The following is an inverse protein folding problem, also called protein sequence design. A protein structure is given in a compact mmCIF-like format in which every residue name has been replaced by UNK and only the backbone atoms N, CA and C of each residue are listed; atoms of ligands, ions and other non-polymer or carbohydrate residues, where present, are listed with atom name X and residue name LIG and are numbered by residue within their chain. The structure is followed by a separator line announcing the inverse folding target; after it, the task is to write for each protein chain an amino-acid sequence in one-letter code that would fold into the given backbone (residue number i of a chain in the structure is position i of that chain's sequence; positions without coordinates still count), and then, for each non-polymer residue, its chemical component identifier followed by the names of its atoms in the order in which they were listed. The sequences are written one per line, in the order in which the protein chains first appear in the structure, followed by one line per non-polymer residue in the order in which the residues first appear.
data_IF_625736305292
#
_entry.id   IF_625736305292
#
_cell.length_a   1.000
_cell.length_b   1.000
_cell.length_c   1.000
_cell.angle_alpha   90.00
_cell.angle_beta   90.00
_cell.angle_gamma   90.00
#
_symmetry.space_group_name_H-M   'P 1'
#
loop_
_entity.id
_entity.type
_entity.pdbx_description
1 polymer ?
#
# COMPACT_ATOMS: atom_id res chain seq x y z
N UNK A 1 2.81 49.33 -16.72
CA UNK A 1 1.38 48.46 -16.78
C UNK A 1 1.52 47.03 -18.37
N UNK A 2 2.71 46.69 -18.28
CA UNK A 2 2.31 45.54 -19.79
C UNK A 2 3.84 44.63 -19.17
N UNK A 3 3.83 44.41 -18.36
CA UNK A 3 5.23 43.47 -17.93
C UNK A 3 4.76 42.15 -16.44
N UNK A 4 2.81 42.21 -16.40
CA UNK A 4 2.20 41.23 -15.60
C UNK A 4 1.43 40.86 -16.29
N UNK A 5 0.94 40.64 -17.53
CA UNK A 5 0.13 40.26 -18.02
C UNK A 5 0.80 39.36 -19.27
N UNK A 6 2.24 39.00 -19.39
CA UNK A 6 2.78 37.73 -20.48
C UNK A 6 3.01 36.49 -19.67
N UNK A 7 2.89 36.09 -18.31
CA UNK A 7 3.22 35.24 -17.47
C UNK A 7 1.81 34.53 -17.26
N UNK A 8 0.50 34.88 -17.64
CA UNK A 8 -0.61 34.12 -18.01
C UNK A 8 -0.81 33.08 -18.88
N UNK A 9 0.15 32.69 -20.11
CA UNK A 9 0.26 31.93 -20.88
C UNK A 9 1.34 30.90 -20.76
N UNK A 10 1.25 29.81 -19.87
CA UNK A 10 2.35 28.70 -20.43
C UNK A 10 2.77 28.00 -19.08
N UNK A 11 1.78 28.36 -17.92
CA UNK A 11 2.15 26.97 -16.78
C UNK A 11 0.81 26.70 -16.31
N UNK A 12 0.18 25.19 -17.15
CA UNK A 12 -0.98 24.32 -16.62
C UNK A 12 0.15 23.93 -14.86
N UNK A 13 -1.04 24.71 -14.31
CA UNK A 13 -0.81 24.36 -12.58
C UNK A 13 -1.17 22.87 -12.33
N UNK A 14 -0.33 21.70 -12.33
CA UNK A 14 -0.66 20.66 -12.36
C UNK A 14 -1.54 20.43 -10.50
N UNK A 15 -1.19 21.29 -9.75
CA UNK A 15 -1.97 21.13 -8.64
C UNK A 15 -3.40 21.87 -8.21
N UNK A 16 -4.43 21.21 -8.24
CA UNK A 16 -5.79 21.45 -7.87
C UNK A 16 -6.85 20.39 -7.45
N UNK A 17 -6.57 19.48 -7.92
CA UNK A 17 -7.81 18.30 -7.80
C UNK A 17 -8.06 18.47 -6.35
N UNK A 18 -9.76 18.68 -6.23
CA UNK A 18 -10.32 18.64 -5.36
C UNK A 18 -10.78 17.18 -4.76
N UNK A 19 -9.84 16.63 -3.29
CA UNK A 19 -9.93 15.67 -2.78
C UNK A 19 -11.00 14.92 -2.43
N UNK A 20 -12.46 15.63 -2.08
CA UNK A 20 -13.32 15.78 -1.73
C UNK A 20 -14.66 15.61 -2.74
N UNK A 21 -15.78 15.11 -2.79
CA UNK A 21 -16.74 15.32 -3.92
C UNK A 21 -18.08 15.90 -2.65
N UNK A 22 -18.39 17.27 -2.92
CA UNK A 22 -19.61 18.13 -2.11
C UNK A 22 -20.31 17.43 -1.48
N UNK A 23 -20.28 17.85 -0.32
CA UNK A 23 -21.80 17.85 0.35
C UNK A 23 -21.53 19.51 1.09
N UNK A 24 -22.49 20.24 1.02
CA UNK A 24 -22.68 21.28 1.07
C UNK A 24 -21.74 22.17 2.80
N UNK A 25 -20.62 23.04 2.05
CA UNK A 25 -20.32 23.97 3.72
C UNK A 25 -19.33 23.96 4.05
N UNK A 26 -18.27 22.79 3.57
CA UNK A 26 -16.66 23.21 3.57
C UNK A 26 -15.75 23.26 2.90
N UNK A 27 -15.26 24.52 3.03
CA UNK A 27 -13.75 25.08 1.98
C UNK A 27 -12.28 23.55 2.50
N UNK A 28 -11.64 23.11 1.93
CA UNK A 28 -10.39 22.37 2.12
C UNK A 28 -9.66 22.94 3.11
N UNK A 29 -8.88 22.65 4.11
CA UNK A 29 -8.14 22.63 5.44
C UNK A 29 -7.08 23.20 4.69
N UNK A 30 -6.25 22.38 3.70
CA UNK A 30 -5.15 22.47 3.54
C UNK A 30 -5.42 22.20 1.76
N UNK A 31 -4.55 22.88 1.21
CA UNK A 31 -3.69 22.46 -0.35
C UNK A 31 -2.62 21.86 -0.36
N UNK A 32 -2.61 20.31 -1.10
CA UNK A 32 -1.03 19.73 -1.24
C UNK A 32 -1.51 19.47 -2.60
N UNK A 33 0.25 19.53 -2.73
CA UNK A 33 0.47 19.09 -4.03
C UNK A 33 0.47 17.99 -4.47
N UNK A 34 -0.36 17.39 -5.10
CA UNK A 34 -0.57 15.62 -5.76
C UNK A 34 -0.66 15.34 -7.12
N UNK A 35 0.14 14.42 -7.04
CA UNK A 35 0.94 13.74 -8.82
C UNK A 35 -0.37 12.69 -8.09
N UNK A 36 -0.80 12.23 -9.39
CA UNK A 36 -1.74 10.84 -9.45
C UNK A 36 -0.94 9.48 -9.77
N UNK A 37 -0.95 8.61 -9.18
CA UNK A 37 0.16 7.48 -9.49
C UNK A 37 -0.12 6.80 -10.73
N UNK A 38 -1.10 7.43 -11.67
CA UNK A 38 -0.97 6.46 -12.86
C UNK A 38 -0.31 8.05 -14.09
N UNK A 39 -0.03 9.42 -13.58
CA UNK A 39 0.55 10.02 -13.83
C UNK A 39 2.29 9.53 -13.99
N UNK A 40 2.40 9.03 -12.71
CA UNK A 40 3.81 8.82 -11.43
C UNK A 40 4.01 8.16 -12.23
N UNK A 41 3.30 6.15 -12.37
CA UNK A 41 3.57 5.58 -13.37
C UNK A 41 4.18 5.28 -14.94
N UNK A 42 3.26 6.39 -15.44
CA UNK A 42 3.40 6.82 -16.87
C UNK A 42 5.02 7.60 -17.10
N UNK A 43 5.18 8.26 -16.30
CA UNK A 43 6.63 9.31 -15.90
C UNK A 43 7.99 8.10 -16.41
N UNK A 44 7.63 7.20 -14.89
CA UNK A 44 8.71 6.51 -14.51
C UNK A 44 8.71 5.44 -15.91
N UNK A 45 8.08 5.07 -16.35
CA UNK A 45 8.16 3.80 -16.99
C UNK A 45 8.58 4.60 -18.76
N UNK A 46 8.05 6.06 -18.98
CA UNK A 46 8.84 7.15 -19.72
C UNK A 46 9.91 7.20 -19.65
N UNK A 47 10.68 6.44 -18.81
CA UNK A 47 12.52 6.50 -18.21
C UNK A 47 13.19 5.68 -19.63
N UNK A 48 13.93 5.91 -20.34
CA UNK A 48 15.17 5.05 -20.71
C UNK A 48 15.59 4.22 -19.68
N UNK A 49 15.50 2.16 -20.06
CA UNK A 49 15.91 1.79 -19.16
C UNK A 49 15.55 1.17 -18.16
N UNK A 50 14.50 1.74 -17.61
CA UNK A 50 13.90 1.89 -16.22
C UNK A 50 13.07 0.26 -16.26
N UNK A 51 12.71 -0.14 -17.31
CA UNK A 51 12.08 -1.49 -17.89
C UNK A 51 12.77 -2.34 -17.73
N UNK A 52 13.79 -2.53 -18.37
CA UNK A 52 15.15 -3.35 -18.30
C UNK A 52 15.59 -3.18 -16.76
N UNK A 53 15.47 -2.76 -16.01
CA UNK A 53 15.96 -2.85 -14.73
C UNK A 53 14.54 -3.25 -13.83
N UNK A 54 13.59 -3.26 -14.15
CA UNK A 54 12.17 -3.96 -13.68
C UNK A 54 12.45 -5.62 -14.16
N UNK A 55 12.56 -5.84 -15.30
CA UNK A 55 12.68 -7.26 -16.00
C UNK A 55 13.90 -7.79 -15.60
N UNK A 56 15.01 -7.44 -14.95
CA UNK A 56 16.02 -8.00 -14.22
C UNK A 56 15.36 -8.74 -12.73
N UNK A 57 14.71 -8.24 -12.34
CA UNK A 57 13.70 -8.65 -11.12
C UNK A 57 13.16 -10.03 -11.34
N UNK A 58 12.68 -10.03 -12.36
CA UNK A 58 11.36 -11.02 -13.16
C UNK A 58 12.52 -12.67 -12.74
N UNK A 59 13.74 -12.82 -13.24
CA UNK A 59 14.18 -13.75 -13.04
C UNK A 59 14.75 -14.23 -12.04
N UNK A 60 14.88 -13.33 -10.94
CA UNK A 60 14.75 -13.94 -9.80
C UNK A 60 13.56 -14.30 -9.34
N UNK A 61 12.13 -13.61 -9.52
CA UNK A 61 10.62 -14.39 -9.24
C UNK A 61 10.24 -15.82 -10.03
N UNK A 62 10.98 -15.72 -11.14
CA UNK A 62 10.65 -17.09 -11.90
C UNK A 62 11.42 -18.69 -11.22
N UNK A 63 11.91 -18.57 -9.95
CA UNK A 63 12.59 -19.71 -9.56
C UNK A 63 11.48 -20.03 -8.33
N UNK A 64 10.93 -21.05 -8.43
CA UNK A 64 10.05 -21.85 -7.06
C UNK A 64 10.65 -21.21 -5.56
N UNK A 65 9.39 -21.43 -5.32
CA UNK A 65 9.98 -21.12 -3.35
C UNK A 65 10.86 -22.61 -2.86
N UNK A 66 11.92 -22.20 -2.32
CA UNK A 66 12.41 -23.50 -1.68
C UNK A 66 12.70 -24.03 -0.13
N UNK A 67 12.23 -24.63 0.37
CA UNK A 67 12.07 -24.13 1.78
C UNK A 67 13.52 -24.89 2.63
N UNK A 68 14.55 -25.14 2.05
CA UNK A 68 15.52 -25.04 2.56
C UNK A 68 16.63 -24.08 2.48
N UNK A 69 16.33 -23.18 1.62
CA UNK A 69 17.05 -21.79 1.36
C UNK A 69 16.31 -20.85 2.52
N UNK A 70 17.25 -19.97 3.25
CA UNK A 70 16.91 -18.62 3.83
C UNK A 70 15.91 -17.64 2.88
N UNK A 71 15.33 -16.91 3.34
CA UNK A 71 14.60 -15.83 2.60
C UNK A 71 15.68 -14.88 2.54
N UNK A 72 15.98 -13.64 1.36
CA UNK A 72 16.83 -12.94 1.66
C UNK A 72 16.34 -12.00 1.42
N UNK A 73 15.76 -11.79 0.66
CA UNK A 73 14.65 -10.40 0.12
C UNK A 73 13.07 -10.97 -0.49
N UNK A 74 12.36 -9.64 -0.64
CA UNK A 74 11.40 -10.29 -1.07
C UNK A 74 10.68 -11.24 -2.22
N UNK A 75 11.81 -11.49 -3.37
CA UNK A 75 11.58 -12.05 -4.53
C UNK A 75 11.87 -13.12 -3.54
N UNK A 76 12.54 -13.75 -2.55
CA UNK A 76 12.80 -15.37 -2.36
C UNK A 76 11.63 -15.55 -1.55
N UNK A 77 10.68 -14.42 -1.01
CA UNK A 77 9.87 -15.13 0.03
C UNK A 77 8.41 -15.57 -0.30
N UNK A 78 8.26 -16.69 -0.21
CA UNK A 78 6.99 -17.82 -0.30
C UNK A 78 5.82 -16.82 -0.90
N UNK A 79 5.32 -15.70 -0.53
CA UNK A 79 4.36 -15.31 -0.47
C UNK A 79 4.38 -14.82 -2.27
N UNK A 80 5.69 -13.99 -2.17
CA UNK A 80 5.97 -13.20 -3.31
C UNK A 80 6.01 -14.51 -4.62
N UNK A 81 6.21 -15.85 -4.56
CA UNK A 81 6.42 -17.21 -5.79
C UNK A 81 4.76 -17.49 -6.11
N UNK A 82 3.78 -17.36 -4.83
CA UNK A 82 2.84 -17.83 -4.78
C UNK A 82 1.69 -17.07 -5.48
N UNK A 83 2.14 -15.62 -5.52
CA UNK A 83 1.04 -14.55 -5.52
C UNK A 83 0.49 -15.08 -6.94
N UNK A 84 -0.54 -15.48 -6.77
CA UNK A 84 -1.73 -15.55 -8.50
C UNK A 84 -2.28 -14.10 -8.90
N UNK A 85 -1.88 -13.78 -10.12
CA UNK A 85 -2.77 -12.49 -10.44
C UNK A 85 -3.86 -12.91 -11.32
N UNK A 86 -4.81 -11.74 -11.63
CA UNK A 86 -5.98 -12.60 -12.05
C UNK A 86 -6.17 -13.14 -13.17
N UNK A 87 -5.18 -13.13 -13.68
CA UNK A 87 -5.48 -14.24 -14.96
C UNK A 87 -5.16 -15.63 -14.51
N UNK A 88 -4.76 -15.71 -13.58
CA UNK A 88 -4.34 -16.82 -13.33
C UNK A 88 -3.31 -17.89 -12.47
N UNK A 89 -1.87 -16.40 -12.91
CA UNK A 89 -0.21 -17.19 -13.54
C UNK A 89 -0.05 -16.09 -12.34
N UNK A 90 1.48 -16.67 -11.93
CA UNK A 90 2.54 -15.74 -11.24
C UNK A 90 2.37 -14.51 -11.21
N UNK A 91 1.77 -13.57 -10.66
CA UNK A 91 2.09 -12.19 -10.97
C UNK A 91 3.46 -11.63 -11.03
N UNK A 92 4.00 -12.00 -10.44
CA UNK A 92 5.36 -10.86 -10.01
C UNK A 92 6.28 -11.66 -10.92
N UNK A 93 5.96 -12.29 -12.34
CA UNK A 93 6.96 -12.99 -13.29
C UNK A 93 6.95 -12.41 -14.45
N UNK A 94 5.69 -11.64 -14.70
CA UNK A 94 5.30 -11.03 -15.58
C UNK A 94 5.85 -9.99 -16.13
N UNK A 95 6.55 -9.44 -16.85
CA UNK A 95 6.91 -8.28 -17.27
C UNK A 95 5.46 -7.44 -17.50
N UNK A 96 5.18 -5.46 -17.31
CA UNK A 96 4.39 -4.72 -17.36
C UNK A 96 3.72 -5.30 -16.19
N UNK A 97 3.76 -5.85 -14.88
CA UNK A 97 3.09 -5.87 -13.52
C UNK A 97 3.89 -5.13 -12.48
N UNK A 98 3.30 -4.46 -11.98
CA UNK A 98 4.13 -3.40 -11.02
C UNK A 98 3.51 -3.91 -9.54
N UNK A 99 4.43 -4.38 -8.61
CA UNK A 99 4.26 -4.68 -7.66
C UNK A 99 4.81 -3.62 -6.60
N UNK A 100 3.57 -2.72 -5.94
CA UNK A 100 3.94 -1.54 -5.21
C UNK A 100 3.82 -2.56 -3.45
N UNK A 101 4.43 -1.86 -2.70
CA UNK A 101 5.11 -1.70 -1.16
C UNK A 101 4.93 -0.72 -0.65
N UNK A 102 4.44 -0.54 0.38
CA UNK A 102 4.64 0.31 1.06
C UNK A 102 5.45 0.02 2.11
N UNK A 103 6.54 1.39 2.22
CA UNK A 103 7.52 1.08 3.76
C UNK A 103 7.92 2.17 4.15
N UNK A 104 7.88 2.27 5.39
CA UNK A 104 8.22 3.47 6.47
C UNK A 104 9.88 3.16 6.50
N UNK A 105 10.34 4.07 6.28
CA UNK A 105 11.92 4.70 6.33
C UNK A 105 12.77 4.51 8.07
N UNK A 106 12.61 3.65 8.48
CA UNK A 106 13.26 3.01 9.78
C UNK A 106 14.82 2.55 9.51
N UNK A 107 14.93 1.58 8.13
CA UNK A 107 16.25 0.93 8.01
C UNK A 107 16.82 1.05 7.39
N UNK A 108 17.63 2.63 6.91
CA UNK A 108 18.76 3.59 6.61
C UNK A 108 18.88 3.25 4.92
N UNK A 109 18.16 2.93 4.37
CA UNK A 109 18.53 2.30 2.76
C UNK A 109 18.89 3.48 2.11
N UNK A 110 19.45 3.68 0.94
CA UNK A 110 19.48 4.93 0.22
C UNK A 110 18.79 4.84 -1.19
N UNK A 111 17.91 3.96 -1.01
CA UNK A 111 16.47 4.45 -2.05
C UNK A 111 15.71 3.40 -1.87
N UNK A 112 14.82 3.96 -1.59
CA UNK A 112 12.97 3.86 -1.14
C UNK A 112 12.05 4.57 -1.89
N UNK A 113 11.54 4.20 -2.41
CA UNK A 113 10.00 5.30 -3.39
C UNK A 113 9.14 5.03 -1.90
N UNK A 114 9.84 5.93 -1.01
CA UNK A 114 8.89 6.26 0.36
C UNK A 114 7.94 7.49 -0.02
N UNK A 115 6.38 7.12 -0.07
CA UNK A 115 5.30 7.88 -0.37
C UNK A 115 5.30 8.41 1.21
N UNK A 116 5.84 9.31 2.13
CA UNK A 116 5.75 10.58 3.18
C UNK A 116 4.29 10.82 3.89
N UNK A 117 3.91 9.36 4.30
CA UNK A 117 2.35 10.13 4.99
C UNK A 117 2.76 10.14 6.39
N UNK A 118 3.40 11.13 7.23
CA UNK A 118 3.22 11.64 8.24
C UNK A 118 2.12 12.78 8.57
N UNK A 119 0.81 12.40 8.93
CA UNK A 119 -0.45 12.71 9.40
C UNK A 119 -0.86 12.59 10.75
N UNK A 120 -1.04 12.85 11.57
CA UNK A 120 -1.36 12.13 13.36
C UNK A 120 -2.41 11.01 12.75
N UNK A 121 -2.37 10.59 13.77
CA UNK A 121 -3.49 8.81 13.58
C UNK A 121 -5.07 9.18 13.04
N UNK A 122 -5.60 10.34 13.40
CA UNK A 122 -6.73 10.33 12.82
C UNK A 122 -6.52 11.41 11.42
N UNK A 123 -5.61 11.52 10.81
CA UNK A 123 -5.60 12.03 9.67
C UNK A 123 -4.91 10.95 8.78
N UNK A 124 -4.49 10.21 8.97
CA UNK A 124 -3.73 8.73 8.52
C UNK A 124 -4.82 8.58 7.68
N UNK A 125 -6.12 8.11 7.47
CA UNK A 125 -7.14 7.73 6.52
C UNK A 125 -7.30 8.77 5.77
N UNK A 126 -7.68 9.85 5.89
CA UNK A 126 -7.68 10.99 4.78
C UNK A 126 -7.00 11.30 3.85
N UNK A 127 -5.20 10.84 4.36
CA UNK A 127 -4.49 10.60 2.88
C UNK A 127 -4.36 9.29 2.67
N UNK A 128 -4.69 8.41 3.42
CA UNK A 128 -4.51 7.10 2.73
C UNK A 128 -5.28 6.69 1.61
N UNK A 129 -6.59 6.93 1.53
CA UNK A 129 -8.30 6.81 1.12
C UNK A 129 -7.58 7.23 -0.28
N UNK A 130 -7.02 8.49 -0.66
CA UNK A 130 -7.17 8.52 -2.27
C UNK A 130 -6.12 7.91 -2.76
N UNK A 131 -4.90 7.08 -1.84
CA UNK A 131 -3.80 6.62 -2.41
C UNK A 131 -4.19 5.00 -2.47
N UNK A 132 -5.00 4.52 -2.19
CA UNK A 132 -5.94 3.46 -2.24
C UNK A 132 -6.92 2.96 -2.71
N UNK A 133 -7.57 4.45 -3.05
CA UNK A 133 -8.42 4.58 -4.00
C UNK A 133 -7.91 4.64 -5.83
N UNK A 134 -6.98 5.04 -5.93
CA UNK A 134 -5.96 4.81 -7.11
C UNK A 134 -5.38 3.92 -6.99
N UNK A 135 -4.52 3.07 -5.81
CA UNK A 135 -4.41 1.44 -6.18
C UNK A 135 -5.29 0.38 -6.49
N UNK A 136 -6.86 0.73 -5.67
CA UNK A 136 -8.22 0.13 -6.61
C UNK A 136 -8.30 0.13 -7.62
N UNK A 137 -7.99 1.49 -8.48
CA UNK A 137 -8.55 1.54 -9.84
C UNK A 137 -7.41 0.93 -11.05
N UNK A 138 -5.93 1.07 -10.40
CA UNK A 138 -5.09 0.24 -11.32
C UNK A 138 -5.08 -1.32 -11.23
N UNK A 139 -6.00 -1.90 -9.97
CA UNK A 139 -5.78 -3.21 -9.97
C UNK A 139 -7.28 -3.70 -10.94
N UNK A 140 -8.30 -3.22 -11.31
CA UNK A 140 -9.42 -3.59 -12.16
C UNK A 140 -9.95 -2.55 -12.55
N UNK A 141 -10.30 -1.44 -13.47
CA UNK A 141 -9.11 -2.61 -15.31
C UNK A 141 -7.69 -2.17 -15.25
N UNK A 142 -7.03 -2.89 -16.03
CA UNK A 142 -5.52 -2.65 -16.25
C UNK A 142 -5.33 -1.11 -16.55
N UNK A 143 -4.39 -0.29 -16.16
CA UNK A 143 -3.89 0.92 -16.67
C UNK A 143 -3.23 0.97 -18.28
N UNK A 144 -3.89 1.22 -19.26
CA UNK A 144 -3.58 1.75 -20.68
C UNK A 144 -2.96 2.54 -20.74
N UNK A 145 -1.99 2.62 -20.82
CA UNK A 145 -0.91 3.72 -20.90
C UNK A 145 -0.52 3.76 -22.47
N UNK A 146 -0.53 5.55 -22.86
CA UNK A 146 -0.80 5.77 -24.62
C UNK A 146 0.84 5.56 -24.84
N UNK A 147 1.48 5.43 -24.10
CA UNK A 147 3.11 5.37 -24.63
C UNK A 147 4.27 4.91 -23.26
N UNK A 148 5.18 4.54 -23.63
CA UNK A 148 6.50 4.07 -23.14
C UNK A 148 7.83 3.59 -24.09
N UNK A 149 8.87 3.77 -23.13
CA UNK A 149 9.96 4.14 -23.63
C UNK A 149 10.33 3.16 -24.47
N UNK A 150 10.27 1.62 -23.95
CA UNK A 150 10.40 0.24 -24.87
C UNK A 150 8.52 0.21 -25.81
N UNK A 151 7.65 0.94 -25.48
CA UNK A 151 6.31 0.64 -26.24
C UNK A 151 6.22 1.82 -26.27
N UNK A 152 6.21 2.25 -27.67
CA UNK A 152 5.54 4.17 -27.98
C UNK A 152 4.58 3.51 -28.43
N UNK A 153 3.73 2.63 -28.65
CA UNK A 153 2.24 2.11 -29.09
C UNK A 153 1.94 2.34 -27.31
N UNK A 154 2.02 1.93 -26.76
CA UNK A 154 1.46 1.90 -25.58
C UNK A 154 1.35 0.50 -24.92
N UNK A 155 1.14 0.06 -23.43
CA UNK A 155 1.43 -1.01 -22.86
C UNK A 155 0.01 -1.12 -21.60
N UNK A 156 -0.51 -2.43 -21.45
CA UNK A 156 -1.21 -2.29 -20.42
C UNK A 156 -0.16 -2.78 -19.12
N UNK A 157 -0.23 -1.89 -18.24
CA UNK A 157 0.27 -1.71 -16.95
C UNK A 157 -0.71 -2.47 -15.93
N UNK A 158 -0.79 -3.68 -15.26
CA UNK A 158 -1.48 -3.92 -13.93
C UNK A 158 -0.77 -3.52 -12.89
N UNK A 159 -1.52 -3.53 -11.65
CA UNK A 159 -0.60 -3.00 -10.59
C UNK A 159 -1.18 -3.58 -9.67
N UNK A 160 -0.47 -4.16 -8.68
CA UNK A 160 -1.15 -4.82 -7.59
C UNK A 160 -0.57 -4.11 -5.97
N UNK A 161 -1.64 -3.58 -5.21
CA UNK A 161 -1.27 -3.51 -3.49
C UNK A 161 -0.42 -4.54 -3.64
N UNK A 162 0.82 -4.94 -3.52
CA UNK A 162 1.24 -6.44 -3.74
C UNK A 162 2.05 -6.13 -1.72
N UNK A 163 1.20 -6.21 -0.77
CA UNK A 163 1.36 -6.42 0.65
C UNK A 163 1.79 -5.06 1.36
N UNK A 164 1.15 -4.60 2.40
CA UNK A 164 2.00 -3.46 3.19
C UNK A 164 3.08 -4.40 4.21
N UNK A 165 4.35 -3.35 3.18
CA UNK A 165 5.78 -3.74 4.30
C UNK A 165 6.25 -2.55 4.85
N UNK A 166 5.41 -2.58 6.25
CA UNK A 166 5.25 -1.45 6.99
C UNK A 166 6.32 -2.50 9.05
N UNK A 167 7.01 -1.52 9.10
CA UNK A 167 7.24 -2.32 10.27
C UNK A 167 6.40 -2.70 11.30
N UNK A 168 6.68 -2.98 12.44
CA UNK A 168 5.16 -3.83 13.30
C UNK A 168 3.87 -2.58 13.61
N UNK A 169 4.91 -1.47 14.15
CA UNK A 169 3.90 -0.91 14.76
C UNK A 169 3.35 0.24 13.17
N UNK A 170 3.84 0.52 12.31
CA UNK A 170 3.03 1.14 11.37
C UNK A 170 2.33 0.20 11.05
N UNK A 171 2.35 -1.47 11.08
CA UNK A 171 1.19 -2.50 10.42
C UNK A 171 -0.06 -2.62 11.47
N UNK A 172 0.36 -2.61 12.46
CA UNK A 172 -0.55 -2.47 13.20
C UNK A 172 -1.39 -1.46 13.31
N UNK A 173 -0.94 -0.24 13.88
CA UNK A 173 -1.65 0.78 13.22
C UNK A 173 -3.02 0.72 11.72
N UNK A 174 -2.31 0.45 10.76
CA UNK A 174 -2.90 0.35 9.60
C UNK A 174 -3.69 -0.52 9.78
N UNK A 175 -3.76 -1.63 9.80
CA UNK A 175 -5.08 -2.53 10.10
C UNK A 175 -5.45 -2.43 11.56
N UNK A 176 -5.27 -1.80 11.92
CA UNK A 176 -6.29 -1.81 12.88
C UNK A 176 -6.62 -2.65 14.28
N UNK A 177 -5.08 -2.42 14.33
CA UNK A 177 -4.71 -3.64 15.49
C UNK A 177 -3.93 -2.46 16.98
N UNK A 178 -4.33 -3.08 18.02
CA UNK A 178 -3.81 -2.54 19.21
C UNK A 178 -2.50 -2.38 19.55
N UNK A 179 -1.52 -1.83 20.12
CA UNK A 179 -0.44 -1.17 20.21
C UNK A 179 0.56 -2.58 20.13
N UNK A 180 2.02 -2.84 19.72
CA UNK A 180 3.09 -4.03 19.74
C UNK A 180 2.80 -4.40 21.43
N UNK A 181 2.22 -3.66 22.68
CA UNK A 181 2.17 -4.18 23.78
C UNK A 181 0.98 -4.34 24.53
N UNK A 182 0.05 -4.84 23.36
CA UNK A 182 -1.10 -5.06 23.60
C UNK A 182 -1.20 -6.86 24.05
N UNK A 183 -2.04 -6.63 24.99
CA UNK A 183 -2.66 -8.29 25.34
C UNK A 183 -2.15 -9.04 24.44
N UNK A 184 -3.19 -9.08 22.86
CA UNK A 184 -3.40 -9.35 21.66
C UNK A 184 -2.27 -8.89 20.82
N UNK A 185 -1.05 -9.25 20.91
CA UNK A 185 0.26 -8.92 20.28
C UNK A 185 0.47 -8.99 18.90
N UNK A 186 0.11 -10.80 18.83
CA UNK A 186 0.31 -11.33 17.26
C UNK A 186 -0.83 -10.62 16.46
N UNK A 187 -0.18 -10.29 15.16
CA UNK A 187 -1.16 -10.55 13.89
C UNK A 187 -1.96 -12.08 13.16
N UNK A 188 -1.07 -12.80 13.24
CA UNK A 188 -1.34 -14.29 12.67
C UNK A 188 -2.61 -15.09 14.02
N UNK A 189 -2.20 -14.50 14.77
CA UNK A 189 -2.50 -15.78 15.83
C UNK A 189 -3.38 -14.91 17.22
N UNK A 190 -3.24 -15.69 17.94
CA UNK A 190 -4.50 -15.00 19.25
C UNK A 190 -3.07 -15.09 20.68
N UNK A 191 -1.54 -15.41 19.97
CA UNK A 191 -1.00 -15.88 21.48
C UNK A 191 -1.10 -14.55 22.49
N UNK A 192 -1.20 -14.78 23.29
CA UNK A 192 -1.03 -13.56 24.68
C UNK A 192 0.47 -13.06 24.83
N UNK A 193 0.20 -11.71 24.92
CA UNK A 193 1.54 -11.47 25.43
C UNK A 193 2.52 -11.92 26.91
N UNK A 194 1.71 -12.76 27.75
CA UNK A 194 2.46 -13.08 28.78
C UNK A 194 2.80 -15.00 28.52
N UNK A 195 1.87 -15.15 27.17
CA UNK A 195 3.10 -16.34 26.43
C UNK A 195 3.63 -16.15 25.47
N UNK A 196 4.65 -15.10 25.08
CA UNK A 196 5.19 -14.50 23.98
C UNK A 196 6.21 -15.60 24.37
N UNK A 197 6.73 -16.45 25.08
CA UNK A 197 7.69 -17.70 25.20
C UNK A 197 7.12 -18.96 24.36
N UNK A 198 6.19 -19.09 24.18
CA UNK A 198 5.39 -19.93 23.32
C UNK A 198 5.54 -20.14 21.73
N UNK A 199 6.33 -20.46 20.97
CA UNK A 199 7.05 -20.24 19.65
C UNK A 199 6.04 -21.50 19.47
N UNK A 200 5.39 -22.44 19.88
CA UNK A 200 4.90 -23.52 19.13
C UNK A 200 3.25 -22.70 18.41
N UNK A 201 3.33 -22.85 17.01
CA UNK A 201 2.57 -22.10 16.61
C UNK A 201 1.04 -22.88 16.52
N UNK A 202 1.43 -24.60 16.30
CA UNK A 202 0.42 -25.83 16.63
C UNK A 202 -0.86 -25.80 17.87
N UNK A 203 0.15 -24.62 18.15
CA UNK A 203 -0.53 -24.27 20.21
C UNK A 203 -1.74 -23.53 19.92
N UNK A 204 -1.62 -22.00 19.34
CA UNK A 204 -2.11 -21.30 19.10
C UNK A 204 -3.20 -21.04 18.21
N UNK A 205 -4.09 -20.50 18.22
CA UNK A 205 -5.31 -20.53 17.23
C UNK A 205 -5.13 -19.38 16.85
N UNK A 206 -5.73 -19.60 15.10
CA UNK A 206 -4.88 -18.25 14.18
C UNK A 206 -6.07 -17.64 13.87
N UNK A 207 -5.82 -16.32 13.82
CA UNK A 207 -6.77 -15.24 13.73
C UNK A 207 -7.62 -15.51 12.35
N UNK A 208 -8.91 -15.46 12.27
CA UNK A 208 -9.36 -15.63 11.71
C UNK A 208 -10.13 -14.19 10.71
N UNK A 209 -10.03 -14.52 9.41
CA UNK A 209 -9.95 -12.91 8.52
C UNK A 209 -11.24 -11.98 8.60
N UNK A 210 -12.26 -13.35 8.68
CA UNK A 210 -13.94 -13.07 8.98
C UNK A 210 -13.99 -11.80 10.57
N UNK A 211 -13.62 -12.92 11.33
CA UNK A 211 -13.69 -12.26 12.91
C UNK A 211 -13.51 -11.01 13.23
N UNK A 212 -11.87 -10.57 11.98
CA UNK A 212 -10.89 -9.44 12.04
C UNK A 212 -12.10 -8.30 11.44
N UNK A 213 -12.37 -8.44 10.40
CA UNK A 213 -12.98 -8.26 9.23
C UNK A 213 -14.83 -7.53 10.41
N UNK A 214 -15.64 -8.43 11.62
CA UNK A 214 -16.55 -7.93 11.48
C UNK A 214 -16.16 -6.89 12.73
N UNK A 215 -15.25 -7.28 13.59
CA UNK A 215 -15.21 -6.36 14.96
C UNK A 215 -14.23 -4.63 14.15
N UNK A 216 -13.39 -5.18 12.92
CA UNK A 216 -13.09 -3.65 12.49
C UNK A 216 -14.38 -2.97 11.78
N UNK A 217 -15.24 -3.26 11.45
CA UNK A 217 -16.44 -3.09 10.96
C UNK A 217 -17.55 -2.32 11.97
N UNK A 218 -17.59 -3.53 13.30
CA UNK A 218 -18.47 -2.60 14.35
C UNK A 218 -17.57 -1.80 15.32
N UNK A 219 -16.77 -1.97 15.39
CA UNK A 219 -15.80 -0.44 15.37
C UNK A 219 -15.63 0.73 15.06
N UNK A 220 -15.84 0.74 13.42
CA UNK A 220 -16.12 1.82 12.60
C UNK A 220 -17.36 2.15 12.76
N UNK A 221 -18.48 1.49 12.63
CA UNK A 221 -19.81 2.10 12.83
C UNK A 221 -20.13 2.71 14.22
N UNK A 222 -19.42 1.96 15.51
CA UNK A 222 -19.58 2.65 16.80
C UNK A 222 -19.24 4.40 16.83
N UNK A 223 -20.21 4.91 16.90
CA UNK A 223 -20.25 6.35 17.49
C UNK A 223 -19.77 6.36 18.90
N UNK A 224 -19.31 5.41 19.57
CA UNK A 224 -18.99 5.69 20.81
C UNK A 224 -17.76 5.48 21.43
N UNK A 225 -16.88 6.02 21.93
CA UNK A 225 -15.46 5.59 21.92
C UNK A 225 -15.22 4.95 22.91
N UNK A 226 -16.50 4.69 23.82
CA UNK A 226 -16.39 3.65 25.33
C UNK A 226 -16.32 2.48 24.26
N UNK A 227 -17.02 2.15 23.21
CA UNK A 227 -17.13 1.47 22.81
C UNK A 227 -15.87 0.76 21.85
N UNK A 228 -15.84 1.46 21.15
CA UNK A 228 -14.67 1.29 20.27
C UNK A 228 -13.23 0.96 21.46
N UNK A 229 -13.10 1.51 22.49
CA UNK A 229 -11.94 0.93 23.28
C UNK A 229 -12.25 -0.61 23.73
N UNK A 230 -13.67 -0.77 24.65
CA UNK A 230 -13.90 -2.57 24.90
C UNK A 230 -13.44 -2.73 23.60
N UNK A 231 -13.93 -2.62 22.16
CA UNK A 231 -13.68 -3.74 21.16
C UNK A 231 -12.40 -3.86 21.45
N UNK A 232 -11.50 -2.97 21.17
CA UNK A 232 -9.75 -3.12 21.46
C UNK A 232 -8.83 -3.43 22.20
N UNK A 233 -9.81 -3.17 23.22
CA UNK A 233 -9.24 -3.84 24.58
C UNK A 233 -9.28 -5.58 24.89
N UNK A 234 -10.54 -6.14 23.89
CA UNK A 234 -11.49 -6.96 24.12
C UNK A 234 -10.59 -8.08 23.10
N UNK A 235 -10.64 -7.74 21.49
CA UNK A 235 -10.58 -8.33 20.59
C UNK A 235 -8.70 -7.93 19.81
N UNK A 236 -8.73 -6.77 20.54
CA UNK A 236 -7.10 -6.27 19.87
C UNK A 236 -7.44 -4.87 18.58
N UNK A 237 -8.90 -5.33 18.00
CA UNK A 237 -8.83 -4.69 16.56
C UNK A 237 -9.59 -3.02 16.93
#
# INVERSE_FOLDING_TARGET
MKALNDLKQGQNLLCAKPLLKSCHLWGPIRLCAFQSLEDWIAQLLSCPGIEDLLDESLVTSQVPYDYSKPVKNIHDSQLWKVFIGPDGSQYTTKSGNLAFVYGNKTSGRKASITIFVLPTVNQMNSMLCPLVDQLQSLWKPSLKLSSMHQHPGGCLVHSDPLNFLADLVALRQTLGFGSVKHTQMCFFCFLKQNDKKNIDLSTSPHQNLEEHNKWAFTSDKSTNLQMQAAILSKYGI
#
